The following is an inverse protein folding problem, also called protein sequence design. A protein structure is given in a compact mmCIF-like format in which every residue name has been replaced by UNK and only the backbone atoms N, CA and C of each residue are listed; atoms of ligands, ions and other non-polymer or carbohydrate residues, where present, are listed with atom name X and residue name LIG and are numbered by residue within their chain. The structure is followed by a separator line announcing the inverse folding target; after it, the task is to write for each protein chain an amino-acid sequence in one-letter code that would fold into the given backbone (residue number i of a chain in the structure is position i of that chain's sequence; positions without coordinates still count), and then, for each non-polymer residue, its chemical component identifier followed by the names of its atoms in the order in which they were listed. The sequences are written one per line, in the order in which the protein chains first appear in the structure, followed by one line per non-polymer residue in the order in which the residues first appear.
data_IF_952473008945
#
_entry.id   IF_952473008945
#
_cell.length_a   1.000
_cell.length_b   1.000
_cell.length_c   1.000
_cell.angle_alpha   90.00
_cell.angle_beta   90.00
_cell.angle_gamma   90.00
#
_symmetry.space_group_name_H-M   'P 1'
#
loop_
_entity.id
_entity.type
_entity.pdbx_description
1 polymer ?
#
# COMPACT_ATOMS: atom_id res chain seq x y z
N UNK A 1 24.95 10.77 36.55
CA UNK A 1 24.69 12.31 36.54
C UNK A 1 24.95 13.39 35.38
N UNK A 2 25.40 12.75 34.48
CA UNK A 2 25.78 13.68 33.27
C UNK A 2 24.28 13.98 32.36
N UNK A 3 23.53 12.14 32.88
CA UNK A 3 22.48 12.32 31.22
C UNK A 3 21.08 12.04 31.86
N UNK A 4 20.09 12.86 31.69
CA UNK A 4 18.56 12.29 32.35
C UNK A 4 17.62 11.24 31.65
N UNK A 5 17.14 10.59 31.88
CA UNK A 5 16.02 9.97 31.05
C UNK A 5 15.14 10.81 31.02
N UNK A 6 15.03 10.50 29.60
CA UNK A 6 13.58 11.18 28.75
C UNK A 6 13.03 10.45 28.42
N UNK A 7 11.77 9.91 29.11
CA UNK A 7 10.86 8.93 28.42
C UNK A 7 9.68 9.63 27.11
N UNK A 8 9.74 9.20 26.06
CA UNK A 8 9.17 9.21 24.95
C UNK A 8 8.06 8.43 24.27
N UNK A 9 7.07 8.86 24.93
CA UNK A 9 5.30 7.53 24.49
C UNK A 9 5.16 6.95 23.16
N UNK A 10 4.43 6.54 22.78
CA UNK A 10 3.99 5.92 21.70
C UNK A 10 2.72 7.01 21.17
N UNK A 11 3.13 7.52 19.79
CA UNK A 11 1.99 8.25 19.77
C UNK A 11 0.50 7.97 19.54
N UNK A 12 -0.14 8.42 19.48
CA UNK A 12 -2.01 8.36 19.58
C UNK A 12 -2.13 7.68 18.14
N UNK A 13 -3.34 7.31 17.92
CA UNK A 13 -3.73 7.25 16.16
C UNK A 13 -3.80 8.22 15.48
N UNK A 14 -4.29 9.36 16.09
CA UNK A 14 -4.63 10.73 15.48
C UNK A 14 -3.15 11.72 15.48
N UNK A 15 -2.82 11.58 16.61
CA UNK A 15 -1.29 11.70 16.12
C UNK A 15 0.04 11.53 14.87
N UNK A 16 -0.17 10.30 14.86
CA UNK A 16 0.41 9.40 13.59
C UNK A 16 -0.47 9.90 12.52
N UNK A 17 -1.70 10.15 12.67
CA UNK A 17 -2.27 10.46 11.78
C UNK A 17 -1.29 11.89 11.01
N UNK A 18 -1.57 13.27 11.76
CA UNK A 18 -0.85 13.90 11.66
C UNK A 18 0.68 14.44 11.38
N UNK A 19 1.08 13.32 11.90
CA UNK A 19 2.85 13.28 11.37
C UNK A 19 2.41 12.60 9.79
N UNK A 20 1.60 11.66 9.57
CA UNK A 20 1.98 10.73 8.01
C UNK A 20 1.42 12.27 6.90
N UNK A 21 0.40 12.56 7.55
CA UNK A 21 -0.50 13.58 6.65
C UNK A 21 0.70 15.22 6.00
N UNK A 22 1.94 15.47 7.63
CA UNK A 22 2.82 16.35 7.53
C UNK A 22 4.01 16.14 6.56
N UNK A 23 4.14 14.86 6.62
CA UNK A 23 5.44 13.73 5.32
C UNK A 23 4.83 13.77 4.45
N UNK A 24 3.69 13.58 3.93
CA UNK A 24 3.26 12.75 2.99
C UNK A 24 3.53 13.95 1.58
N UNK A 25 3.81 14.97 1.66
CA UNK A 25 4.48 15.77 0.83
C UNK A 25 5.82 15.35 0.01
N UNK A 26 6.68 15.18 1.09
CA UNK A 26 8.01 15.02 1.23
C UNK A 26 8.36 13.66 0.46
N UNK A 27 7.29 12.57 1.08
CA UNK A 27 7.28 11.15 -0.42
C UNK A 27 6.22 11.16 -1.52
N UNK A 28 5.63 12.06 -1.55
CA UNK A 28 4.58 11.88 -2.85
C UNK A 28 6.31 12.91 -4.29
N UNK A 29 7.00 13.66 -3.65
CA UNK A 29 7.56 14.69 -3.99
C UNK A 29 9.05 13.86 -4.58
N UNK A 30 9.89 12.79 -3.82
CA UNK A 30 10.78 12.02 -4.03
C UNK A 30 10.35 10.57 -4.24
N UNK A 31 9.07 10.45 -4.48
CA UNK A 31 8.67 9.17 -5.16
C UNK A 31 8.16 9.20 -6.62
N UNK A 32 7.77 10.43 -6.70
CA UNK A 32 6.68 11.02 -7.61
C UNK A 32 5.34 10.38 -7.62
N UNK A 33 4.58 10.33 -6.70
CA UNK A 33 3.36 9.56 -6.34
C UNK A 33 2.28 10.23 -6.01
N UNK A 34 1.23 9.82 -6.05
CA UNK A 34 -0.13 10.91 -5.30
C UNK A 34 -0.31 9.84 -4.34
N UNK A 35 -0.38 10.26 -3.21
CA UNK A 35 -1.26 9.11 -1.78
C UNK A 35 -2.56 10.24 -1.56
N UNK A 36 -3.58 9.21 -1.20
CA UNK A 36 -5.03 10.05 -1.19
C UNK A 36 -4.70 9.47 0.00
N UNK A 37 -5.80 10.64 0.99
CA UNK A 37 -5.80 10.52 2.45
C UNK A 37 -6.85 9.31 3.03
N UNK A 38 -7.20 8.54 2.43
CA UNK A 38 -7.80 7.30 1.99
C UNK A 38 -6.52 6.29 2.57
N UNK A 39 -5.82 6.63 1.72
CA UNK A 39 -4.68 5.73 1.73
C UNK A 39 -3.89 5.62 3.40
N UNK A 40 -3.73 6.97 3.76
CA UNK A 40 -3.48 7.40 5.10
C UNK A 40 -3.64 6.82 5.97
N UNK A 41 -5.32 6.93 6.21
CA UNK A 41 -6.22 5.85 7.11
C UNK A 41 -6.10 4.70 6.92
N UNK A 42 -5.80 3.89 5.61
CA UNK A 42 -5.50 2.81 5.66
C UNK A 42 -4.15 2.14 6.03
N UNK A 43 -3.55 2.91 5.78
CA UNK A 43 -2.19 2.47 6.42
C UNK A 43 -2.02 2.45 7.55
N UNK A 44 -2.82 3.22 8.76
CA UNK A 44 -3.03 3.12 10.01
C UNK A 44 -3.56 2.39 10.31
N UNK A 45 -4.49 1.92 9.79
CA UNK A 45 -5.56 0.79 10.24
C UNK A 45 -4.82 -0.51 10.14
N UNK A 46 -4.38 -0.59 8.62
CA UNK A 46 -3.61 -2.09 8.45
C UNK A 46 -2.50 -2.22 9.37
N UNK A 47 -2.01 -1.52 9.35
CA UNK A 47 -0.33 -1.43 10.41
C UNK A 47 -0.95 -1.95 11.96
N UNK A 48 -2.04 -1.35 12.37
CA UNK A 48 -2.40 -1.34 13.88
C UNK A 48 -3.02 -2.97 13.63
N UNK A 49 -3.77 -3.57 12.69
CA UNK A 49 -4.66 -4.65 12.73
C UNK A 49 -3.64 -6.21 12.60
N UNK A 50 -2.27 -5.86 11.71
CA UNK A 50 -1.76 -6.68 11.15
C UNK A 50 0.25 -6.43 11.63
N UNK A 51 0.22 -5.37 12.05
CA UNK A 51 1.95 -5.19 12.63
C UNK A 51 2.79 -4.98 13.86
N UNK A 52 2.28 -6.06 14.95
CA UNK A 52 2.46 -5.47 16.25
C UNK A 52 4.11 -5.31 16.50
N UNK A 53 4.76 -5.75 15.82
CA UNK A 53 6.26 -6.06 16.43
C UNK A 53 6.67 -4.69 16.21
N UNK A 54 6.74 -3.49 16.16
CA UNK A 54 6.87 -2.78 15.68
C UNK A 54 6.49 -1.50 16.34
N UNK A 55 6.95 -0.23 16.98
CA UNK A 55 6.24 1.07 17.66
C UNK A 55 5.58 2.15 16.26
N UNK A 56 4.47 2.52 16.98
CA UNK A 56 3.92 3.97 16.04
C UNK A 56 5.53 4.81 16.60
N UNK A 57 5.33 5.79 15.92
CA UNK A 57 5.13 6.18 13.54
C UNK A 57 5.83 5.33 13.15
N UNK A 58 6.94 4.42 13.42
CA UNK A 58 7.92 3.56 12.46
C UNK A 58 7.48 3.03 11.62
N UNK A 59 6.26 1.94 12.28
CA UNK A 59 5.39 0.87 11.60
C UNK A 59 4.86 1.28 10.41
N UNK A 60 4.20 2.87 10.62
CA UNK A 60 3.27 3.43 9.39
C UNK A 60 4.32 4.22 8.63
N UNK A 61 5.39 4.72 9.14
CA UNK A 61 6.33 5.32 7.66
C UNK A 61 7.13 4.36 6.94
N UNK A 62 7.09 3.08 8.19
CA UNK A 62 8.17 1.69 6.76
C UNK A 62 7.12 1.56 5.42
N UNK A 63 5.58 1.61 5.92
CA UNK A 63 4.44 1.15 4.89
C UNK A 63 4.47 2.12 3.88
N UNK A 64 4.29 3.43 4.42
CA UNK A 64 4.39 4.17 3.36
C UNK A 64 5.37 4.46 2.22
N UNK A 65 6.76 4.34 3.22
CA UNK A 65 8.15 4.73 1.99
C UNK A 65 8.15 3.29 1.29
N UNK A 66 7.84 2.21 1.60
CA UNK A 66 7.82 0.77 0.84
C UNK A 66 6.76 0.66 -0.56
N UNK A 67 5.41 1.22 -0.18
CA UNK A 67 4.27 1.69 -0.95
C UNK A 67 4.51 2.38 -2.02
N UNK A 68 5.43 3.76 -1.88
CA UNK A 68 5.29 4.70 -2.64
C UNK A 68 6.79 4.21 -3.47
N UNK A 69 7.92 3.31 -2.96
CA UNK A 69 8.78 3.29 -3.80
C UNK A 69 8.19 2.05 -4.40
N UNK A 70 6.98 1.02 -4.08
CA UNK A 70 6.59 -0.01 -5.17
C UNK A 70 5.63 0.47 -6.22
N UNK A 71 5.65 2.02 -5.83
CA UNK A 71 3.99 2.02 -6.85
C UNK A 71 4.89 3.17 -7.95
N UNK A 72 6.11 3.85 -7.37
CA UNK A 72 7.14 4.43 -8.21
C UNK A 72 7.26 3.66 -9.39
N UNK A 73 7.86 2.59 -9.03
CA UNK A 73 8.36 1.23 -9.68
C UNK A 73 7.55 0.64 -10.55
N UNK A 74 6.23 0.13 -10.48
CA UNK A 74 5.53 -0.03 -11.17
C UNK A 74 5.13 0.05 -12.92
N UNK A 75 5.76 -0.58 -13.89
CA UNK A 75 5.31 -0.39 -15.31
C UNK A 75 4.03 -0.25 -15.28
N UNK A 76 3.46 1.18 -15.87
CA UNK A 76 2.10 1.25 -16.43
C UNK A 76 1.94 0.88 -18.14
N UNK A 77 1.31 0.25 -18.35
CA UNK A 77 1.08 -0.37 -19.80
C UNK A 77 0.78 0.74 -20.95
N UNK A 78 0.49 2.17 -20.53
CA UNK A 78 0.72 3.15 -21.09
C UNK A 78 2.66 4.00 -20.56
N UNK A 79 2.93 3.62 -19.79
CA UNK A 79 4.80 4.16 -19.63
C UNK A 79 5.22 2.97 -20.31
N UNK A 80 5.04 1.71 -20.98
CA UNK A 80 5.83 0.77 -21.59
C UNK A 80 5.74 0.93 -23.14
N UNK A 81 4.78 1.77 -23.79
CA UNK A 81 4.50 2.43 -25.35
C UNK A 81 5.57 3.83 -25.11
N UNK A 82 5.32 4.56 -24.11
CA UNK A 82 6.40 5.91 -24.03
C UNK A 82 8.10 5.14 -24.09
N UNK A 83 8.06 4.51 -23.20
CA UNK A 83 9.35 3.72 -23.32
C UNK A 83 9.89 3.04 -24.43
N UNK A 84 9.24 2.68 -24.70
CA UNK A 84 9.56 2.02 -26.27
C UNK A 84 10.07 2.81 -27.78
N UNK A 85 9.15 4.11 -27.59
CA UNK A 85 8.93 4.65 -28.20
C UNK A 85 10.50 5.82 -28.27
N UNK A 86 10.65 5.63 -26.85
CA UNK A 86 11.59 6.83 -26.16
C UNK A 86 13.02 5.80 -27.08
N UNK A 87 13.11 4.54 -26.85
CA UNK A 87 14.15 3.79 -27.32
C UNK A 87 13.99 3.74 -29.10
N UNK A 88 13.23 3.95 -29.48
CA UNK A 88 12.91 4.49 -30.85
C UNK A 88 13.51 5.45 -31.46
N UNK A 89 13.03 6.75 -30.78
CA UNK A 89 13.65 7.75 -30.80
C UNK A 89 15.03 7.80 -30.78
N UNK A 90 16.12 6.77 -29.45
CA UNK A 90 17.35 7.25 -29.32
C UNK A 90 18.15 6.49 -30.30
N UNK A 91 17.58 5.49 -30.91
CA UNK A 91 18.15 4.52 -32.17
C UNK A 91 18.35 5.74 -33.39
N UNK A 92 16.80 6.68 -33.58
CA UNK A 92 17.00 7.09 -34.88
C UNK A 92 17.81 8.30 -34.77
N UNK A 93 17.64 8.94 -33.41
CA UNK A 93 19.01 10.05 -33.03
C UNK A 93 20.38 9.76 -33.20
N UNK A 94 20.85 8.21 -32.83
CA UNK A 94 22.23 7.98 -33.24
C UNK A 94 22.42 7.52 -34.62
N UNK A 95 21.91 7.38 -35.40
CA UNK A 95 22.00 7.16 -36.89
C UNK A 95 22.02 8.08 -37.50
N UNK A 96 21.23 9.07 -36.95
CA UNK A 96 21.17 10.78 -37.52
C UNK A 96 21.89 11.10 -37.59
N UNK A 97 22.46 10.76 -36.25
CA UNK A 97 24.29 11.56 -36.41
C UNK A 97 25.38 11.16 -37.07
N UNK A 98 25.25 9.61 -37.41
CA UNK A 98 26.32 8.89 -37.78
C UNK A 98 26.60 9.38 -39.45
N UNK A 99 24.91 9.64 -40.03
CA UNK A 99 24.94 10.53 -41.39
C UNK A 99 25.27 11.50 -41.37
N UNK A 100 25.69 11.80 -40.42
CA UNK A 100 26.00 14.27 -40.75
C UNK A 100 24.46 15.20 -40.41
N UNK A 101 23.49 13.91 -40.26
CA UNK A 101 22.27 15.09 -40.48
C UNK A 101 21.75 15.57 -38.85
N UNK A 102 22.18 17.16 -38.90
CA UNK A 102 22.21 17.42 -37.69
C UNK A 102 21.09 17.80 -37.75
N UNK A 103 20.03 18.46 -38.54
CA UNK A 103 18.26 19.02 -38.29
C UNK A 103 17.52 17.97 -37.99
N UNK A 104 17.88 16.38 -38.52
CA UNK A 104 16.79 15.29 -38.08
C UNK A 104 16.95 14.63 -36.20
N UNK A 105 18.63 15.10 -35.77
CA UNK A 105 19.26 14.32 -35.27
C UNK A 105 18.31 15.86 -33.69
N UNK A 106 18.06 16.81 -34.23
CA UNK A 106 17.91 18.48 -33.41
C UNK A 106 16.32 18.19 -33.07
N UNK A 107 15.46 17.54 -33.95
CA UNK A 107 14.05 17.20 -34.18
C UNK A 107 13.85 15.95 -33.42
N UNK A 108 14.58 14.81 -33.18
CA UNK A 108 15.07 13.86 -32.52
C UNK A 108 14.67 14.34 -31.17
N UNK A 109 16.15 14.77 -30.51
CA UNK A 109 16.65 15.22 -29.52
C UNK A 109 14.84 16.07 -28.49
N UNK A 110 14.35 16.88 -29.43
CA UNK A 110 12.88 17.71 -29.15
C UNK A 110 12.00 17.01 -28.70
N UNK A 111 11.53 15.47 -29.73
CA UNK A 111 10.82 14.31 -29.25
C UNK A 111 11.01 13.92 -27.95
N UNK A 112 12.74 13.70 -27.92
CA UNK A 112 13.15 12.73 -26.29
C UNK A 112 12.51 13.53 -25.24
N UNK A 113 13.05 15.27 -25.54
CA UNK A 113 12.78 16.08 -24.15
C UNK A 113 11.50 16.33 -23.77
N UNK A 114 10.33 16.00 -24.49
CA UNK A 114 8.87 16.09 -24.48
C UNK A 114 8.13 15.16 -24.24
N UNK A 115 8.89 13.64 -24.26
CA UNK A 115 8.58 12.26 -23.84
C UNK A 115 9.55 12.24 -22.59
N UNK A 116 10.62 12.61 -22.42
CA UNK A 116 10.62 12.72 -20.82
C UNK A 116 9.96 13.32 -19.81
N UNK A 117 9.86 14.76 -20.55
CA UNK A 117 8.84 15.47 -19.64
C UNK A 117 7.25 15.27 -19.46
N UNK A 118 6.62 14.30 -20.40
CA UNK A 118 5.59 13.82 -20.21
C UNK A 118 5.42 12.51 -19.07
N UNK A 119 6.66 11.80 -19.05
CA UNK A 119 7.08 10.74 -18.06
C UNK A 119 6.87 11.26 -16.55
N UNK A 120 7.75 12.16 -16.33
CA UNK A 120 8.29 12.79 -15.15
C UNK A 120 6.78 13.67 -14.92
N UNK A 121 5.87 13.54 -16.18
CA UNK A 121 4.42 14.64 -15.10
C UNK A 121 3.59 13.80 -14.66
N UNK A 122 3.56 12.81 -15.26
CA UNK A 122 2.12 11.66 -14.23
C UNK A 122 3.35 10.71 -13.21
N UNK A 123 2.64 11.76 -11.96
CA UNK A 123 2.95 10.94 -10.88
C UNK A 123 1.43 9.92 -10.85
N UNK A 124 2.26 8.78 -10.94
CA UNK A 124 1.30 7.44 -10.59
C UNK A 124 0.86 7.76 -8.72
N UNK A 125 -0.35 7.00 -8.77
CA UNK A 125 -1.54 7.22 -7.85
C UNK A 125 -1.59 5.84 -7.14
N UNK A 126 -1.33 6.21 -5.83
CA UNK A 126 -1.00 4.46 -4.93
C UNK A 126 -2.43 4.15 -4.50
N UNK A 127 -2.81 2.89 -5.02
CA UNK A 127 -3.86 2.24 -4.37
C UNK A 127 -3.74 1.19 -3.22
N UNK A 128 -4.53 1.20 -3.25
CA UNK A 128 -5.25 0.46 -1.62
C UNK A 128 -4.73 -1.37 -2.18
N UNK A 129 -4.49 -1.82 -3.20
CA UNK A 129 -4.13 -3.50 -4.01
C UNK A 129 -2.79 -3.43 -3.57
N UNK A 130 -2.23 -1.89 -4.01
CA UNK A 130 -0.47 -1.55 -3.64
C UNK A 130 -0.15 -1.76 -2.04
N UNK A 131 -1.28 -1.10 -1.52
CA UNK A 131 -0.73 -1.12 -0.16
C UNK A 131 -0.75 -2.69 0.31
N UNK A 132 -1.77 -3.56 0.11
CA UNK A 132 -2.44 -4.83 0.74
C UNK A 132 -1.45 -5.55 -0.21
N UNK A 133 -0.31 -5.04 -1.17
CA UNK A 133 0.61 -6.00 -1.19
C UNK A 133 1.51 -5.91 -0.10
N UNK A 134 1.73 -4.70 -0.13
CA UNK A 134 2.80 -3.96 0.82
C UNK A 134 3.02 -5.33 2.23
N UNK A 135 1.60 -4.83 2.96
CA UNK A 135 1.22 -5.00 4.06
C UNK A 135 1.44 -7.17 4.18
N UNK A 136 0.57 -7.71 3.16
CA UNK A 136 0.98 -9.32 2.62
C UNK A 136 2.33 -9.56 2.49
N UNK A 137 3.61 -9.04 2.29
CA UNK A 137 4.71 -8.93 1.99
C UNK A 137 5.46 -9.39 3.74
N UNK A 138 4.87 -8.17 4.33
CA UNK A 138 5.05 -7.90 6.13
C UNK A 138 4.70 -9.12 6.99
N UNK A 139 3.49 -9.55 6.32
CA UNK A 139 3.23 -10.21 7.61
C UNK A 139 2.23 -11.71 6.62
N UNK A 140 2.70 -11.98 5.84
CA UNK A 140 2.33 -12.97 4.48
C UNK A 140 0.55 -13.45 4.82
N UNK A 141 -0.09 -12.34 4.96
CA UNK A 141 -1.71 -12.85 5.36
C UNK A 141 -2.02 -12.22 3.58
N UNK A 142 -3.13 -12.90 3.31
CA UNK A 142 -3.56 -13.23 1.58
C UNK A 142 -4.18 -11.91 1.66
N UNK A 143 -3.71 -11.10 0.02
CA UNK A 143 -4.24 -10.10 -0.21
C UNK A 143 -5.97 -9.61 -0.08
N UNK A 144 -6.44 -11.02 -0.65
CA UNK A 144 -7.67 -10.66 -0.42
C UNK A 144 -8.46 -10.51 0.95
N UNK A 145 -7.76 -11.01 2.10
CA UNK A 145 -8.24 -10.65 3.78
C UNK A 145 -8.27 -9.93 4.06
N UNK A 146 -6.64 -8.96 3.35
CA UNK A 146 -6.59 -7.18 3.48
C UNK A 146 -7.77 -6.71 3.10
N UNK A 147 -8.30 -6.94 1.78
CA UNK A 147 -9.28 -6.17 0.83
C UNK A 147 -10.48 -6.30 0.75
N UNK A 148 -11.08 -7.06 1.64
CA UNK A 148 -11.90 -8.11 1.97
C UNK A 148 -13.27 -7.13 2.67
N UNK A 149 -13.98 -6.29 3.05
CA UNK A 149 -15.30 -5.92 4.43
C UNK A 149 -15.22 -7.19 5.04
N UNK A 150 -15.41 -6.92 6.19
CA UNK A 150 -15.48 -7.78 7.41
C UNK A 150 -16.42 -8.41 7.18
N UNK A 151 -17.76 -8.11 7.17
CA UNK A 151 -18.76 -8.60 6.53
C UNK A 151 -18.81 -9.94 5.71
N UNK A 152 -18.52 -9.81 4.94
CA UNK A 152 -18.39 -11.16 3.78
C UNK A 152 -17.27 -12.10 3.73
N UNK A 153 -16.53 -11.35 5.18
CA UNK A 153 -16.02 -12.59 5.56
C UNK A 153 -16.46 -13.63 6.39
N UNK A 154 -17.11 -13.06 7.76
CA UNK A 154 -18.33 -13.59 8.52
C UNK A 154 -19.17 -14.28 7.71
N UNK A 155 -19.82 -13.73 6.85
CA UNK A 155 -20.79 -14.31 6.33
C UNK A 155 -20.52 -15.57 5.14
N UNK A 156 -19.32 -15.70 4.33
CA UNK A 156 -18.68 -16.81 4.11
C UNK A 156 -17.93 -18.03 4.88
N UNK A 157 -17.76 -17.54 6.50
CA UNK A 157 -17.11 -18.43 7.17
C UNK A 157 -18.81 -19.10 7.91
N UNK A 158 -20.21 -18.57 8.07
CA UNK A 158 -20.85 -19.00 8.36
C UNK A 158 -21.55 -20.26 7.02
N UNK A 159 -21.19 -19.90 5.95
CA UNK A 159 -21.66 -20.85 4.85
C UNK A 159 -21.13 -22.13 4.97
N UNK A 160 -19.64 -21.43 5.11
CA UNK A 160 -18.56 -22.81 4.78
C UNK A 160 -18.92 -24.07 6.22
N UNK A 161 -19.00 -23.14 7.56
CA UNK A 161 -19.23 -24.48 9.13
C UNK A 161 -20.55 -24.78 8.57
N UNK A 162 -21.68 -24.29 7.83
CA UNK A 162 -23.34 -24.84 8.05
C UNK A 162 -22.80 -25.54 6.09
N UNK A 163 -22.18 -25.85 5.99
CA UNK A 163 -21.98 -27.01 5.07
C UNK A 163 -21.05 -27.94 5.10
N UNK A 164 -20.32 -27.76 5.99
CA UNK A 164 -19.36 -29.10 6.28
C UNK A 164 -19.78 -29.69 8.07
N UNK A 165 -20.66 -28.85 8.20
CA UNK A 165 -21.08 -29.68 9.85
C UNK A 165 -22.80 -29.62 9.67
N UNK A 166 -22.69 -30.49 10.01
CA UNK A 166 -24.53 -30.99 9.84
C UNK A 166 -24.74 -31.36 11.68
N UNK A 167 -26.04 -30.62 11.85
CA UNK A 167 -26.80 -30.82 13.20
C UNK A 167 -26.37 -29.86 14.26
N UNK A 168 -25.49 -28.82 14.30
CA UNK A 168 -24.93 -27.99 15.04
C UNK A 168 -24.78 -27.06 14.81
N UNK A 169 -26.16 -26.17 14.53
CA UNK A 169 -26.35 -24.54 14.11
C UNK A 169 -26.35 -23.83 15.06
N UNK A 170 -26.58 -24.14 17.07
CA UNK A 170 -26.60 -23.68 17.93
C UNK A 170 -24.84 -22.67 18.16
N UNK A 171 -23.92 -23.85 17.93
CA UNK A 171 -22.82 -23.62 18.05
C UNK A 171 -21.92 -23.08 17.23
N UNK A 172 -22.41 -23.57 15.63
CA UNK A 172 -21.95 -22.34 14.74
C UNK A 172 -22.33 -21.00 14.97
N UNK A 173 -23.75 -20.52 15.43
CA UNK A 173 -23.99 -19.06 15.63
C UNK A 173 -23.51 -18.24 16.78
N UNK A 174 -23.35 -19.56 17.98
CA UNK A 174 -22.36 -18.61 18.88
C UNK A 174 -21.05 -18.37 18.21
N UNK A 175 -20.37 -19.39 17.57
CA UNK A 175 -19.15 -19.25 16.97
C UNK A 175 -19.33 -17.68 16.09
N UNK A 176 -20.19 -17.79 15.19
CA UNK A 176 -19.93 -16.50 14.50
C UNK A 176 -20.16 -15.43 15.53
N UNK A 177 -21.02 -14.85 16.46
CA UNK A 177 -21.34 -13.90 17.43
C UNK A 177 -20.11 -13.63 18.24
N UNK A 178 -19.40 -14.88 18.50
CA UNK A 178 -17.69 -14.14 19.20
C UNK A 178 -16.86 -13.87 17.86
N UNK A 179 -16.85 -14.43 16.90
CA UNK A 179 -16.53 -13.48 15.71
C UNK A 179 -16.28 -11.66 14.72
N UNK A 180 -17.59 -11.87 15.03
CA UNK A 180 -18.38 -10.96 15.11
C UNK A 180 -17.97 -9.60 16.21
N UNK A 181 -18.09 -9.98 17.60
CA UNK A 181 -17.62 -9.09 18.49
C UNK A 181 -15.98 -9.35 18.49
N UNK A 182 -15.00 -9.81 18.62
CA UNK A 182 -13.81 -9.41 17.99
C UNK A 182 -13.50 -8.53 17.25
N UNK A 183 -14.07 -8.78 15.58
CA UNK A 183 -13.85 -7.80 14.71
C UNK A 183 -14.88 -6.43 15.03
N UNK A 184 -15.74 -6.04 15.22
CA UNK A 184 -16.08 -4.93 16.26
C UNK A 184 -15.14 -4.13 17.16
N UNK A 185 -13.77 -4.48 17.40
CA UNK A 185 -13.29 -4.48 18.40
C UNK A 185 -13.65 -4.28 20.15
N UNK A 186 -14.84 -4.94 20.48
CA UNK A 186 -15.00 -5.52 21.52
C UNK A 186 -13.88 -6.33 22.39
N UNK A 187 -13.07 -5.52 23.06
CA UNK A 187 -11.33 -6.07 23.15
C UNK A 187 -11.92 -6.20 24.63
N UNK A 188 -12.46 -7.23 25.30
CA UNK A 188 -12.23 -7.89 26.50
C UNK A 188 -10.67 -8.40 26.46
N UNK A 189 -10.33 -8.10 27.81
CA UNK A 189 -9.18 -8.61 27.77
C UNK A 189 -8.66 -9.98 28.03
N UNK A 190 -9.66 -10.93 27.57
CA UNK A 190 -9.93 -12.32 28.11
C UNK A 190 -10.16 -13.17 26.81
N UNK A 191 -8.92 -14.42 26.87
CA UNK A 191 -8.43 -14.78 26.03
C UNK A 191 -10.25 -15.77 25.96
N UNK A 192 -10.76 -15.88 25.18
CA UNK A 192 -12.11 -17.04 24.13
C UNK A 192 -11.74 -18.23 24.31
N UNK A 193 -12.32 -18.74 25.34
CA UNK A 193 -12.06 -20.86 25.41
C UNK A 193 -13.01 -20.69 24.64
N UNK A 194 -13.28 -21.67 24.11
CA UNK A 194 -14.36 -22.85 23.26
C UNK A 194 -14.36 -24.22 23.80
N UNK A 195 -15.10 -24.79 24.48
CA UNK A 195 -15.00 -26.37 24.51
C UNK A 195 -16.33 -26.98 24.01
N UNK A 196 -16.16 -27.87 22.79
CA UNK A 196 -16.75 -28.28 22.70
C UNK A 196 -17.32 -29.99 22.95
#
# INVERSE_FOLDING_TARGET
RRFQKIEIKEPTLEQTKNILTKIKPIYEQYHNVKISDEIINAIIELSEKYIYNRNRPDKDIDILDEVCSKTSIKKDNNTSTIENNLELIQKNKKNAIKEKNYEKALSYKIEENNNNKILQKKAKEVTLLDLAKVVNQKTNIPIYEIIKEDTKIINNIKITLSNNIIGQDKVINSLIDITKRIKLGYKDNSCYSLMF
#
